data_IF_814215130707
#
_entry.id   IF_814215130707
#
_cell.length_a   1.000
_cell.length_b   1.000
_cell.length_c   1.000
_cell.angle_alpha   90.00
_cell.angle_beta   90.00
_cell.angle_gamma   90.00
#
_symmetry.space_group_name_H-M   'P 1'
#
loop_
_entity.id
_entity.type
_entity.pdbx_description
1 polymer ?
#
# COMPACT_ATOMS: atom_id res chain seq x y z
N UNK A 1 29.31 -10.23 11.63
CA UNK A 1 29.62 -8.72 11.31
C UNK A 1 29.11 -8.17 11.92
N UNK A 2 29.01 -7.49 13.03
CA UNK A 2 27.88 -6.48 13.99
C UNK A 2 27.84 -5.43 12.94
N UNK A 3 28.99 -4.28 12.80
CA UNK A 3 28.38 -3.70 12.01
C UNK A 3 27.59 -3.67 10.78
N UNK A 4 27.89 -4.96 9.92
CA UNK A 4 26.95 -4.92 9.16
C UNK A 4 25.38 -4.85 9.60
N UNK A 5 25.33 -6.00 10.38
CA UNK A 5 23.59 -6.07 10.98
C UNK A 5 23.23 -4.75 11.74
N UNK A 6 24.59 -4.01 12.05
CA UNK A 6 23.78 -2.27 12.65
C UNK A 6 23.36 -1.72 11.11
N UNK A 7 24.36 -1.42 10.25
CA UNK A 7 23.70 -0.90 8.64
C UNK A 7 22.53 -1.63 8.37
N UNK A 8 22.30 -2.72 8.36
CA UNK A 8 20.95 -3.07 7.70
C UNK A 8 19.76 -3.10 8.85
N UNK A 9 20.09 -2.76 10.02
CA UNK A 9 18.72 -2.56 10.71
C UNK A 9 18.60 -0.95 10.45
N UNK A 10 19.53 -0.44 10.18
CA UNK A 10 19.55 1.22 9.68
C UNK A 10 18.60 1.25 8.30
N UNK A 11 18.85 0.13 7.11
CA UNK A 11 18.42 0.55 6.09
C UNK A 11 16.80 -0.21 6.03
N UNK A 12 16.51 -0.86 6.82
CA UNK A 12 15.34 -1.51 7.46
C UNK A 12 14.05 -0.99 8.02
N UNK A 13 14.65 0.05 8.69
CA UNK A 13 14.30 1.23 9.79
C UNK A 13 13.55 2.39 8.68
N UNK A 14 12.30 2.51 8.83
CA UNK A 14 11.55 3.31 8.35
C UNK A 14 10.67 4.24 8.92
N UNK A 15 10.33 5.58 9.18
CA UNK A 15 9.50 6.06 10.16
C UNK A 15 8.04 5.89 9.62
N UNK A 16 7.80 5.76 8.34
CA UNK A 16 6.22 5.59 8.09
C UNK A 16 5.77 7.39 7.59
N UNK A 17 6.51 8.05 8.15
CA UNK A 17 6.02 9.72 7.93
C UNK A 17 6.05 9.80 6.52
N UNK A 18 4.81 10.48 5.82
CA UNK A 18 5.03 11.06 4.55
C UNK A 18 4.43 12.53 4.49
N UNK A 19 5.19 13.49 4.52
CA UNK A 19 4.54 15.29 4.43
C UNK A 19 4.18 15.44 2.97
N UNK A 20 4.45 14.65 2.19
CA UNK A 20 3.87 14.51 0.38
C UNK A 20 2.72 13.55 0.41
N UNK A 21 1.86 14.20 -1.21
CA UNK A 21 1.05 12.73 -1.47
C UNK A 21 2.02 12.02 -1.66
N UNK A 22 1.41 10.91 -1.11
CA UNK A 22 1.88 9.43 -1.24
C UNK A 22 1.04 8.06 -1.51
N UNK A 23 1.28 7.28 -2.40
CA UNK A 23 0.43 5.91 -3.05
C UNK A 23 1.33 4.73 -2.47
N UNK A 24 0.48 4.25 -1.19
CA UNK A 24 1.01 2.73 -1.11
C UNK A 24 0.36 1.93 -1.84
N UNK A 25 1.00 0.65 -2.59
CA UNK A 25 -0.15 -0.31 -3.54
C UNK A 25 0.42 -1.47 -3.73
N UNK A 26 -0.20 -2.48 -3.19
CA UNK A 26 0.24 -3.65 -3.06
C UNK A 26 -1.02 -4.79 -3.35
N UNK A 27 -0.15 -6.02 -3.65
CA UNK A 27 -1.12 -7.64 -4.01
C UNK A 27 -0.54 -7.79 -2.39
N UNK A 28 -2.14 -8.59 -1.78
CA UNK A 28 -2.39 -9.08 -0.67
C UNK A 28 -1.72 -10.32 -0.59
N UNK A 29 -1.51 -11.11 -2.09
CA UNK A 29 -0.58 -12.33 -2.25
C UNK A 29 0.79 -11.94 -2.77
N UNK A 30 1.37 -11.30 -2.24
CA UNK A 30 2.83 -10.76 -2.56
C UNK A 30 3.97 -11.66 -2.01
N UNK A 31 4.52 -13.10 -2.18
CA UNK A 31 5.62 -13.39 -1.51
C UNK A 31 6.72 -13.10 -1.00
N UNK A 32 6.89 -12.08 -1.87
CA UNK A 32 8.78 -10.93 -1.49
C UNK A 32 8.67 -10.02 -1.09
N UNK A 33 7.09 -9.36 -0.99
CA UNK A 33 7.00 -8.07 0.24
C UNK A 33 5.53 -8.76 0.88
N UNK A 34 5.52 -9.01 2.39
CA UNK A 34 4.46 -9.33 2.64
C UNK A 34 3.21 -8.54 2.53
N UNK A 35 2.12 -8.32 2.76
CA UNK A 35 0.94 -7.12 2.73
C UNK A 35 0.53 -6.73 3.91
N UNK A 36 1.86 -6.96 4.86
CA UNK A 36 1.73 -6.70 6.21
C UNK A 36 2.96 -5.55 6.41
N UNK A 37 3.58 -5.74 5.53
CA UNK A 37 4.76 -4.61 5.60
C UNK A 37 4.08 -3.23 5.41
N UNK A 38 3.28 -3.33 4.44
CA UNK A 38 2.10 -2.31 3.62
C UNK A 38 1.47 -1.86 4.98
N UNK A 39 0.78 -2.64 5.48
CA UNK A 39 -0.47 -2.40 6.87
C UNK A 39 0.89 -1.69 7.45
N UNK A 40 2.24 -2.24 8.18
CA UNK A 40 2.95 -1.22 9.25
C UNK A 40 3.43 0.20 8.64
N UNK A 41 3.75 0.06 7.78
CA UNK A 41 3.83 1.69 7.12
C UNK A 41 2.22 2.43 7.19
N UNK A 42 1.23 1.99 6.76
CA UNK A 42 -0.29 2.57 7.25
C UNK A 42 -0.44 2.72 8.67
N UNK A 43 -0.21 2.07 9.46
CA UNK A 43 -0.01 2.19 11.24
C UNK A 43 0.52 3.05 11.44
N UNK A 44 2.02 3.08 11.34
CA UNK A 44 2.74 4.22 11.73
C UNK A 44 2.54 6.01 11.45
N UNK A 45 1.61 5.46 9.66
CA UNK A 45 1.34 7.05 10.06
C UNK A 45 0.21 7.39 10.35
N UNK A 46 -0.82 6.73 10.28
CA UNK A 46 -1.96 6.89 11.29
C UNK A 46 -1.96 7.17 12.77
N UNK A 47 -0.59 6.90 13.41
CA UNK A 47 -0.74 7.50 14.64
C UNK A 47 0.32 8.58 14.72
N UNK A 48 1.29 8.86 14.09
CA UNK A 48 1.91 9.91 13.02
C UNK A 48 0.96 11.08 12.58
N UNK A 49 0.01 11.17 11.66
CA UNK A 49 -1.36 11.77 11.98
C UNK A 49 -2.51 12.26 13.06
N UNK A 50 -2.19 11.15 13.86
CA UNK A 50 -3.05 11.44 15.26
C UNK A 50 -2.28 12.67 16.22
N UNK A 51 -0.83 12.02 15.81
CA UNK A 51 0.17 13.27 16.60
C UNK A 51 0.29 14.62 16.26
N UNK A 52 0.29 15.13 14.67
CA UNK A 52 0.10 16.01 14.15
C UNK A 52 -1.47 16.67 14.88
N UNK A 53 -2.38 15.90 14.72
CA UNK A 53 -3.68 16.67 14.75
C UNK A 53 -3.47 17.09 16.53
N UNK A 54 -3.54 16.38 17.37
CA UNK A 54 -3.24 16.68 18.67
C UNK A 54 -2.53 17.78 18.69
N UNK A 55 -1.14 18.03 18.52
CA UNK A 55 -0.15 19.18 18.28
C UNK A 55 -1.43 20.70 17.67
N UNK A 56 -1.45 20.20 16.84
CA UNK A 56 -2.40 21.04 16.02
C UNK A 56 -3.21 21.56 17.08
N UNK A 57 -4.26 20.78 17.57
CA UNK A 57 -5.70 21.38 18.71
C UNK A 57 -4.59 22.26 19.39
N UNK A 58 -3.71 21.87 20.37
CA UNK A 58 -2.57 22.53 21.55
C UNK A 58 -2.52 23.93 20.78
N UNK A 59 -2.32 23.88 19.39
CA UNK A 59 -1.55 25.29 19.12
C UNK A 59 -2.93 26.50 18.48
N UNK A 60 -4.31 25.67 18.95
CA UNK A 60 -5.09 26.40 18.40
C UNK A 60 -5.83 26.53 17.15
N UNK A 61 -5.15 25.65 16.22
CA UNK A 61 -5.36 25.44 14.92
C UNK A 61 -6.58 24.43 14.78
N UNK A 62 -7.52 25.00 14.29
CA UNK A 62 -9.07 24.26 13.68
C UNK A 62 -9.21 22.88 12.64
N UNK A 63 -8.06 23.20 11.88
CA UNK A 63 -8.04 22.71 10.62
C UNK A 63 -7.32 21.67 11.15
N UNK A 64 -7.76 20.16 10.41
CA UNK A 64 -7.66 18.83 10.39
C UNK A 64 -5.84 19.12 9.54
N UNK A 65 -4.79 18.63 9.78
CA UNK A 65 -4.15 17.86 8.56
C UNK A 65 -4.50 17.38 8.01
N UNK A 66 -3.93 17.06 6.61
CA UNK A 66 -4.18 16.81 5.27
C UNK A 66 -3.26 15.47 5.74
N UNK A 67 -3.85 14.43 5.17
CA UNK A 67 -3.50 12.50 5.33
C UNK A 67 -3.06 12.75 4.46
N UNK A 68 -1.46 12.69 4.02
CA UNK A 68 -1.34 12.43 3.05
C UNK A 68 -0.88 10.95 2.28
N UNK A 69 -0.94 10.19 2.95
CA UNK A 69 -0.35 8.39 2.59
C UNK A 69 -2.17 7.88 2.29
N UNK A 70 -2.25 7.19 0.52
CA UNK A 70 -3.49 6.76 -0.17
C UNK A 70 -2.75 5.37 -0.06
N UNK A 71 -3.46 4.51 0.77
CA UNK A 71 -3.18 2.66 0.97
C UNK A 71 -3.84 2.13 0.01
N UNK A 72 -3.57 1.69 -1.00
CA UNK A 72 -4.63 0.61 -1.72
C UNK A 72 -4.10 -0.74 -1.63
N UNK A 73 -5.11 -1.66 -2.05
CA UNK A 73 -5.19 -3.28 -1.84
C UNK A 73 -5.43 -3.90 -3.50
N UNK A 74 -4.66 -4.93 -3.83
CA UNK A 74 -4.76 -5.78 -4.73
C UNK A 74 -4.98 -7.34 -4.44
N UNK A 75 -6.14 -7.66 -4.39
CA UNK A 75 -6.53 -8.62 -3.89
C UNK A 75 -6.30 -9.71 -5.50
N UNK A 76 -5.78 -10.49 -4.86
CA UNK A 76 -5.85 -12.02 -6.05
C UNK A 76 -7.89 -12.36 -6.27
N UNK A 77 -8.05 -13.08 -7.53
CA UNK A 77 -9.26 -13.29 -7.78
C UNK A 77 -9.34 -14.69 -6.55
N UNK A 78 -10.68 -14.97 -6.40
CA UNK A 78 -11.03 -16.07 -5.36
C UNK A 78 -10.44 -17.16 -5.92
N UNK A 79 -10.06 -17.67 -7.24
CA UNK A 79 -9.66 -18.61 -7.66
C UNK A 79 -8.52 -17.92 -9.42
N UNK A 80 -6.98 -18.37 -8.26
CA UNK A 80 -5.70 -17.79 -9.29
C UNK A 80 -4.98 -19.23 -9.53
N UNK A 81 -4.50 -20.54 -9.55
CA UNK A 81 -4.06 -21.36 -9.25
C UNK A 81 -4.81 -21.90 -9.89
N UNK A 82 -3.94 -23.02 -11.15
CA UNK A 82 -4.63 -24.31 -11.40
C UNK A 82 -3.65 -25.28 -11.46
N UNK A 83 -3.78 -26.84 -11.48
CA UNK A 83 -2.86 -27.49 -10.90
C UNK A 83 -2.84 -28.52 -11.91
N UNK A 84 -1.87 -28.85 -12.77
CA UNK A 84 -1.76 -29.81 -13.96
C UNK A 84 -2.55 -30.94 -13.34
N UNK A 85 -2.45 -32.01 -14.37
CA UNK A 85 -2.45 -33.93 -14.14
C UNK A 85 -2.28 -34.21 -13.08
N UNK A 86 -0.81 -33.94 -13.40
CA UNK A 86 0.76 -34.16 -12.22
C UNK A 86 0.87 -34.23 -10.56
N UNK A 87 0.18 -32.50 -10.19
CA UNK A 87 -0.50 -32.39 -9.22
C UNK A 87 0.47 -31.12 -9.33
N UNK A 88 0.85 -30.28 -9.71
CA UNK A 88 1.90 -29.22 -9.94
C UNK A 88 1.06 -28.24 -10.26
N UNK A 89 1.84 -26.92 -9.90
CA UNK A 89 1.00 -25.76 -10.63
C UNK A 89 1.05 -25.47 -12.06
N UNK A 90 0.38 -25.30 -12.52
CA UNK A 90 -0.08 -24.68 -14.01
C UNK A 90 0.64 -23.44 -14.29
N UNK A 91 2.14 -23.10 -14.53
CA UNK A 91 2.52 -21.76 -15.20
C UNK A 91 2.92 -21.26 -16.30
N UNK A 92 1.83 -22.21 -17.10
CA UNK A 92 1.46 -21.59 -18.92
C UNK A 92 1.28 -20.62 -19.12
N UNK A 93 0.51 -20.02 -18.50
CA UNK A 93 -0.24 -18.72 -18.06
C UNK A 93 0.49 -17.50 -17.13
N UNK A 94 0.43 -16.71 -17.54
CA UNK A 94 0.88 -15.41 -16.72
C UNK A 94 0.33 -15.49 -15.12
N UNK A 95 0.15 -15.02 -13.97
CA UNK A 95 -0.06 -15.44 -12.69
C UNK A 95 -1.03 -14.22 -12.71
N UNK A 96 -2.04 -14.31 -12.15
CA UNK A 96 -3.39 -13.19 -12.08
C UNK A 96 -2.52 -12.12 -11.15
N UNK A 97 -3.29 -10.69 -11.32
CA UNK A 97 -2.65 -9.81 -10.54
C UNK A 97 -3.25 -10.11 -9.27
N UNK A 98 -2.12 -9.31 -8.08
CA UNK A 98 -2.60 -9.35 -6.96
C UNK A 98 -1.57 -10.78 -6.15
N UNK A 99 -1.35 -11.63 -6.82
CA UNK A 99 0.18 -12.60 -6.36
C UNK A 99 0.85 -12.29 -7.55
N UNK A 100 2.26 -13.01 -6.49
CA UNK A 100 3.19 -12.76 -6.81
C UNK A 100 3.96 -11.43 -6.89
N UNK A 101 5.00 -11.06 -7.02
CA UNK A 101 5.91 -9.74 -6.87
C UNK A 101 5.45 -8.77 -7.58
N UNK A 102 4.54 -7.67 -7.30
CA UNK A 102 4.42 -6.33 -7.92
C UNK A 102 3.83 -6.91 -9.38
N UNK A 103 3.25 -8.16 -9.28
CA UNK A 103 1.79 -8.28 -10.26
C UNK A 103 1.04 -7.45 -10.49
N UNK A 104 1.45 -6.30 -11.10
CA UNK A 104 0.11 -5.15 -11.45
C UNK A 104 -0.21 -5.14 -13.39
N UNK A 105 -1.74 -5.34 -13.43
CA UNK A 105 -1.76 -4.92 -14.47
C UNK A 105 -1.57 -3.83 -15.29
N UNK A 106 -0.89 -3.59 -16.76
CA UNK A 106 -1.10 -1.93 -17.19
C UNK A 106 -1.93 -0.88 -16.97
N UNK A 107 -3.50 -1.27 -16.86
CA UNK A 107 -4.57 -0.45 -16.29
C UNK A 107 -4.12 0.28 -14.65
N UNK A 108 -3.30 -0.55 -14.16
CA UNK A 108 -3.64 -0.93 -12.24
C UNK A 108 -2.18 0.35 -12.48
N UNK A 109 -1.25 0.55 -13.10
CA UNK A 109 -0.13 1.51 -13.29
C UNK A 109 -0.37 2.72 -13.87
N UNK A 110 -0.85 2.92 -14.79
CA UNK A 110 -1.44 4.24 -15.38
C UNK A 110 -2.48 4.60 -14.28
N UNK A 111 -3.14 3.72 -13.10
CA UNK A 111 -4.27 4.53 -12.53
C UNK A 111 -2.99 5.17 -11.45
N UNK A 112 -2.59 4.38 -11.04
CA UNK A 112 -1.43 5.03 -10.17
C UNK A 112 -0.76 6.28 -11.00
N UNK A 113 0.01 6.23 -11.69
CA UNK A 113 0.59 7.19 -12.62
C UNK A 113 -0.57 8.58 -12.56
N UNK A 114 -1.38 8.71 -13.70
CA UNK A 114 -2.46 9.53 -13.12
C UNK A 114 -2.93 10.47 -12.23
N UNK A 115 -3.48 9.55 -11.00
CA UNK A 115 -3.21 9.60 -9.56
C UNK A 115 -1.76 10.50 -9.26
N UNK A 116 -0.87 10.05 -9.48
CA UNK A 116 0.80 10.63 -9.20
C UNK A 116 0.47 12.12 -9.69
N UNK A 117 0.04 12.60 -10.77
CA UNK A 117 0.41 13.33 -11.89
C UNK A 117 -1.03 14.34 -10.88
N UNK A 118 -2.07 13.94 -10.76
CA UNK A 118 -3.13 14.71 -9.99
C UNK A 118 -2.21 15.37 -8.84
N UNK A 119 -1.93 14.37 -8.01
CA UNK A 119 -1.15 14.72 -6.38
C UNK A 119 -0.12 15.48 -6.87
N UNK A 120 0.68 15.75 -7.24
CA UNK A 120 1.61 16.58 -8.30
C UNK A 120 1.24 18.24 -8.72
N UNK A 121 0.05 18.71 -8.94
CA UNK A 121 -0.38 19.35 -9.28
C UNK A 121 -1.19 19.78 -8.55
N UNK A 122 -1.79 19.24 -7.35
CA UNK A 122 -2.68 19.19 -6.51
C UNK A 122 -2.61 19.43 -5.39
N UNK A 123 -1.03 18.94 -4.87
CA UNK A 123 -0.60 19.04 -3.92
C UNK A 123 -1.47 17.92 -2.59
N UNK A 124 -2.59 17.42 -2.88
CA UNK A 124 -2.92 16.25 -2.15
C UNK A 124 -3.14 14.98 -3.18
N UNK A 125 -3.78 13.95 -2.68
CA UNK A 125 -4.23 12.55 -3.47
C UNK A 125 -5.36 12.61 -3.12
N UNK A 126 -6.04 11.99 -5.20
CA UNK A 126 -7.42 11.73 -5.62
C UNK A 126 -7.96 11.05 -4.08
N UNK A 127 -9.53 11.56 -4.28
CA UNK A 127 -10.32 11.27 -3.49
C UNK A 127 -11.70 11.14 -3.85
N UNK A 128 -12.95 10.87 -2.90
CA UNK A 128 -13.99 10.91 -3.19
C UNK A 128 -14.38 9.69 -4.49
N UNK A 129 -15.29 10.45 -4.98
CA UNK A 129 -16.10 9.59 -6.09
C UNK A 129 -15.26 9.44 -7.60
N UNK A 130 -14.15 10.09 -7.29
CA UNK A 130 -13.39 10.26 -8.80
C UNK A 130 -12.04 9.23 -8.38
N UNK A 131 -11.94 8.85 -7.28
CA UNK A 131 -10.62 7.75 -6.70
C UNK A 131 -11.37 6.93 -6.96
N UNK A 132 -12.31 6.40 -6.65
CA UNK A 132 -13.36 5.39 -6.44
C UNK A 132 -13.49 5.16 -8.46
N UNK A 133 -13.72 5.89 -8.66
CA UNK A 133 -14.33 5.47 -10.20
C UNK A 133 -12.74 5.42 -11.33
N UNK A 134 -11.79 6.13 -10.73
CA UNK A 134 -10.47 5.46 -11.09
C UNK A 134 -10.35 3.83 -10.83
N UNK A 135 -10.69 3.68 -9.36
CA UNK A 135 -9.43 2.18 -9.09
C UNK A 135 -10.90 1.23 -9.64
N UNK A 136 -11.97 1.50 -9.66
CA UNK A 136 -13.04 0.55 -10.44
C UNK A 136 -12.63 0.94 -11.76
N UNK A 137 -12.10 1.83 -12.76
CA UNK A 137 -11.80 1.61 -13.92
C UNK A 137 -10.62 0.73 -14.12
N UNK A 138 -9.46 1.13 -12.88
CA UNK A 138 -8.24 -0.17 -13.68
C UNK A 138 -8.23 -1.14 -13.05
N UNK A 139 -9.38 -1.86 -12.19
CA UNK A 139 -10.11 -2.94 -11.44
C UNK A 139 -8.66 -3.54 -10.89
N UNK A 140 -9.16 -4.59 -10.01
CA UNK A 140 -8.92 -4.80 -9.19
C UNK A 140 -8.17 -4.05 -8.22
N UNK A 141 -8.52 -2.87 -7.91
CA UNK A 141 -7.82 -1.76 -7.10
C UNK A 141 -9.05 -1.54 -5.75
N UNK A 142 -8.37 -1.01 -4.65
CA UNK A 142 -9.31 -1.18 -3.26
C UNK A 142 -8.85 -0.13 -2.41
N UNK A 143 -9.53 0.64 -2.08
CA UNK A 143 -9.06 1.87 -0.94
C UNK A 143 -9.63 1.02 0.58
N UNK A 144 -9.79 -0.20 0.73
CA UNK A 144 -10.79 -0.75 1.38
C UNK A 144 -10.47 -0.22 2.53
N UNK A 145 -11.35 0.51 3.58
CA UNK A 145 -11.01 0.79 5.32
C UNK A 145 -11.02 0.06 5.77
N UNK A 146 -11.63 -1.38 6.36
CA UNK A 146 -11.96 -2.42 6.72
C UNK A 146 -11.02 -3.61 6.75
N UNK A 147 -9.92 -3.42 5.61
CA UNK A 147 -9.25 -4.24 5.30
C UNK A 147 -7.81 -4.21 6.41
N UNK A 148 -7.64 -5.06 6.91
CA UNK A 148 -5.78 -5.18 7.98
C UNK A 148 -5.03 -6.19 7.62
N UNK A 149 -3.69 -6.23 7.03
CA UNK A 149 -3.43 -6.65 6.41
C UNK A 149 -2.54 -7.76 7.94
N UNK A 150 -2.96 -9.08 7.64
CA UNK A 150 -1.70 -9.81 9.01
C UNK A 150 -0.61 -9.11 9.04
N UNK A 151 0.01 -8.69 10.63
CA UNK A 151 1.21 -8.33 10.54
C UNK A 151 1.90 -10.19 10.97
N UNK A 152 3.32 -10.09 10.58
CA UNK A 152 4.23 -10.95 11.02
C UNK A 152 5.11 -10.53 12.26
N UNK A 153 5.09 -11.33 13.17
CA UNK A 153 5.79 -10.81 14.71
C UNK A 153 7.01 -10.56 14.56
N UNK A 154 8.04 -11.00 13.53
CA UNK A 154 8.93 -10.45 13.21
C UNK A 154 9.53 -9.31 12.53
N UNK A 155 7.97 -8.25 12.26
CA UNK A 155 8.13 -7.15 11.40
C UNK A 155 7.88 -5.93 12.09
N UNK A 156 8.05 -6.25 14.10
CA UNK A 156 8.05 -4.88 14.49
C UNK A 156 6.20 -5.14 14.97
N UNK A 157 5.59 -5.74 15.83
CA UNK A 157 4.70 -5.56 16.73
C UNK A 157 4.78 -4.63 17.93
#
# INVERSE_FOLDING_TARGET
NPAAIAKLQTLVSHTGKVDKPSILFKGTSDPATLAGIQQSLADRYAAHHAEKWAAAKKAGVRTKPAYNQLVLWNFPPEKYMKFTAAGSPDTSIPAATGTNHCNFSVSQYLAIADMLAYAAENGKNLSGGALLTKLRKAGNMTFDRGYTAPRLRAIGG
#
